data_IF_022149875709
#
_entry.id   IF_022149875709
#
_cell.length_a   1.000
_cell.length_b   1.000
_cell.length_c   1.000
_cell.angle_alpha   90.00
_cell.angle_beta   90.00
_cell.angle_gamma   90.00
#
_symmetry.space_group_name_H-M   'P 1'
#
loop_
_entity.id
_entity.type
_entity.pdbx_description
1 polymer ?
#
# COMPACT_ATOMS: atom_id res chain seq x y z
N UNK A 1 14.11 46.22 6.52
CA UNK A 1 14.78 45.20 6.89
C UNK A 1 13.73 44.58 7.53
N UNK A 2 12.96 43.23 6.76
CA UNK A 2 12.11 42.42 6.69
C UNK A 2 12.51 41.14 6.67
N UNK A 3 13.25 40.61 8.17
CA UNK A 3 13.60 39.01 8.28
C UNK A 3 12.24 38.10 7.55
N UNK A 4 12.79 37.57 6.80
CA UNK A 4 11.55 36.32 6.67
C UNK A 4 12.64 35.29 7.79
N UNK A 5 11.33 34.54 8.08
CA UNK A 5 11.21 33.22 8.73
C UNK A 5 11.74 32.00 7.80
N UNK A 6 12.85 31.90 7.33
CA UNK A 6 13.29 30.62 6.79
C UNK A 6 12.62 29.66 7.69
N UNK A 7 11.59 28.79 7.70
CA UNK A 7 11.38 27.74 8.65
C UNK A 7 12.07 26.75 8.15
N UNK A 8 12.88 26.50 9.65
CA UNK A 8 13.69 25.28 9.76
C UNK A 8 13.54 24.13 8.92
N UNK A 9 13.55 23.69 7.32
CA UNK A 9 13.09 22.13 6.88
C UNK A 9 14.08 21.63 8.27
N UNK A 10 13.59 20.41 9.38
CA UNK A 10 14.36 20.27 9.47
C UNK A 10 14.80 19.14 9.06
N UNK A 11 15.69 18.41 9.26
CA UNK A 11 16.91 17.21 8.38
C UNK A 11 16.14 16.26 8.90
N UNK A 12 16.00 15.22 7.83
CA UNK A 12 15.28 13.85 8.22
C UNK A 12 14.91 13.19 9.35
N UNK A 13 13.97 13.19 9.88
CA UNK A 13 13.28 12.84 10.72
C UNK A 13 13.69 11.46 10.60
N UNK A 14 14.62 10.90 11.71
CA UNK A 14 15.27 8.91 11.56
C UNK A 14 14.33 8.61 11.85
N UNK A 15 12.39 8.28 11.38
CA UNK A 15 11.59 7.94 11.77
C UNK A 15 12.02 6.18 11.23
N UNK A 16 12.49 5.36 11.96
CA UNK A 16 13.08 4.46 11.93
C UNK A 16 11.61 3.61 12.01
N UNK A 17 11.81 1.94 11.65
CA UNK A 17 10.43 0.79 11.84
C UNK A 17 10.59 1.07 13.36
N UNK A 18 11.11 1.21 14.12
CA UNK A 18 11.56 0.45 15.70
C UNK A 18 11.09 1.44 16.28
N UNK A 19 11.50 2.93 16.02
CA UNK A 19 11.36 4.15 16.36
C UNK A 19 9.64 3.97 16.48
N UNK A 20 9.38 3.80 15.15
CA UNK A 20 7.72 3.90 14.83
C UNK A 20 6.63 2.81 15.33
N UNK A 21 7.19 1.62 15.12
CA UNK A 21 6.60 0.58 16.38
C UNK A 21 6.74 0.85 17.76
N UNK A 22 7.69 1.08 18.65
CA UNK A 22 7.62 1.93 19.35
C UNK A 22 6.71 3.12 19.66
N UNK A 23 6.15 4.20 18.46
CA UNK A 23 5.87 5.08 19.35
C UNK A 23 4.47 4.80 19.98
N UNK A 24 3.32 5.35 21.16
CA UNK A 24 3.07 5.45 21.63
C UNK A 24 1.40 5.52 20.75
N UNK A 25 1.85 6.78 19.60
CA UNK A 25 0.42 6.34 18.48
C UNK A 25 0.12 5.52 17.89
N UNK A 26 1.26 5.03 17.32
CA UNK A 26 1.38 4.03 16.31
C UNK A 26 0.25 2.73 16.22
N UNK A 27 -0.21 2.24 17.48
CA UNK A 27 -1.34 1.48 17.73
C UNK A 27 -2.71 2.11 17.03
N UNK A 28 -2.99 3.30 17.74
CA UNK A 28 -4.17 4.02 17.03
C UNK A 28 -4.37 4.33 15.99
N UNK A 29 -3.18 4.92 15.21
CA UNK A 29 -2.58 5.23 13.92
C UNK A 29 -3.27 4.19 12.96
N UNK A 30 -2.80 2.55 13.25
CA UNK A 30 -2.99 1.47 12.56
C UNK A 30 -4.79 1.17 12.74
N UNK A 31 -5.15 1.42 13.87
CA UNK A 31 -6.45 1.24 13.94
C UNK A 31 -7.28 2.37 13.06
N UNK A 32 -7.11 3.21 12.62
CA UNK A 32 -7.59 3.87 11.71
C UNK A 32 -7.37 3.93 10.63
N UNK A 33 -6.22 3.26 10.05
CA UNK A 33 -5.69 2.78 8.64
C UNK A 33 -6.68 1.70 8.98
N UNK A 34 -6.78 0.46 9.50
CA UNK A 34 -7.62 -0.54 8.96
C UNK A 34 -9.23 0.06 8.90
N UNK A 35 -9.65 0.61 10.08
CA UNK A 35 -10.93 1.38 10.12
C UNK A 35 -11.22 1.77 8.86
N UNK A 36 -10.09 2.84 7.68
CA UNK A 36 -10.36 3.17 6.36
C UNK A 36 -9.97 2.33 5.46
N UNK A 37 -9.42 1.15 5.84
CA UNK A 37 -9.44 0.04 4.69
C UNK A 37 -10.49 -0.84 4.76
N UNK A 38 -11.55 -1.10 5.63
CA UNK A 38 -12.38 -1.67 5.74
C UNK A 38 -13.70 -0.81 5.14
N UNK A 39 -13.36 0.34 5.49
CA UNK A 39 -14.53 1.45 4.64
C UNK A 39 -14.56 1.78 3.29
N UNK A 40 -13.15 1.15 3.10
CA UNK A 40 -13.15 1.42 1.19
C UNK A 40 -13.67 -0.21 0.39
N UNK A 41 -13.05 -0.94 1.04
CA UNK A 41 -14.02 -2.36 1.03
C UNK A 41 -15.64 -2.34 0.66
N UNK A 42 -16.27 -1.46 1.46
CA UNK A 42 -17.69 -1.51 1.94
C UNK A 42 -17.96 -0.97 0.49
N UNK A 43 -17.39 0.40 0.64
CA UNK A 43 -17.79 1.51 -0.91
C UNK A 43 -17.42 0.89 -2.20
N UNK A 44 -16.40 0.02 -1.75
CA UNK A 44 -15.14 0.20 -3.41
C UNK A 44 -15.03 -1.51 -3.49
N UNK A 45 -15.31 -2.54 -3.00
CA UNK A 45 -14.73 -3.75 -3.26
C UNK A 45 -13.50 -4.29 -4.15
N UNK A 46 -13.83 -4.04 -5.50
CA UNK A 46 -12.92 -4.08 -6.20
C UNK A 46 -11.28 -3.59 -6.14
N UNK A 47 -11.34 -2.04 -5.60
CA UNK A 47 -10.28 -1.27 -5.24
C UNK A 47 -9.48 -1.65 -3.90
N UNK A 48 -10.27 -2.54 -3.20
CA UNK A 48 -10.04 -3.44 -2.10
C UNK A 48 -9.28 -4.45 -2.51
N UNK A 49 -9.73 -4.99 -3.36
CA UNK A 49 -8.85 -6.62 -3.68
C UNK A 49 -7.60 -6.45 -4.17
N UNK A 50 -7.27 -5.00 -4.76
CA UNK A 50 -5.58 -4.43 -4.99
C UNK A 50 -4.43 -4.68 -3.67
N UNK A 51 -5.25 -4.56 -2.73
CA UNK A 51 -4.04 -4.94 -1.20
C UNK A 51 -4.59 -5.51 0.02
N UNK A 52 -5.75 -6.34 -0.56
CA UNK A 52 -6.14 -7.53 0.18
C UNK A 52 -5.37 -8.56 0.25
N UNK A 53 -4.41 -8.90 -0.08
CA UNK A 53 -3.30 -10.22 0.28
C UNK A 53 -2.08 -9.48 -0.13
N UNK A 54 -0.95 -9.93 0.27
CA UNK A 54 0.22 -9.52 0.51
C UNK A 54 1.10 -9.39 -1.54
N UNK A 55 0.54 -10.56 -2.02
CA UNK A 55 0.95 -10.99 -3.13
C UNK A 55 0.75 -9.81 -4.28
N UNK A 56 -0.89 -9.43 -4.06
CA UNK A 56 -1.70 -8.47 -5.01
C UNK A 56 -1.37 -7.00 -4.48
N UNK A 57 -0.25 -6.70 -3.64
CA UNK A 57 0.13 -5.20 -2.95
C UNK A 57 0.88 -5.58 -3.33
N UNK A 58 2.09 -6.57 -3.92
CA UNK A 58 3.16 -6.29 -4.39
C UNK A 58 3.42 -5.96 -5.69
N UNK A 59 2.40 -6.33 -6.45
CA UNK A 59 1.82 -6.29 -7.72
C UNK A 59 1.45 -5.87 -8.01
N UNK A 60 0.37 -4.52 -7.57
CA UNK A 60 -0.11 -3.31 -8.02
C UNK A 60 1.31 -2.05 -7.95
N UNK A 61 1.85 -2.29 -6.62
CA UNK A 61 2.85 -1.26 -6.40
C UNK A 61 3.66 -1.48 -7.27
N UNK A 62 4.37 -2.29 -7.71
CA UNK A 62 4.92 -2.84 -8.82
C UNK A 62 4.82 -2.12 -10.09
N UNK A 63 3.59 -2.74 -10.58
CA UNK A 63 2.45 -2.07 -11.64
C UNK A 63 2.71 -0.76 -12.13
N UNK A 64 2.24 0.20 -11.07
CA UNK A 64 2.24 1.71 -10.53
C UNK A 64 3.62 1.86 -10.77
N UNK A 65 5.27 1.66 -10.38
CA UNK A 65 6.04 2.07 -10.04
C UNK A 65 6.86 1.69 -11.54
N UNK A 66 6.36 1.12 -12.55
CA UNK A 66 6.55 0.77 -14.23
C UNK A 66 6.12 1.61 -14.59
N UNK A 67 4.19 1.86 -14.64
CA UNK A 67 3.76 2.93 -14.89
C UNK A 67 4.59 4.31 -14.89
N UNK A 68 4.95 5.15 -13.91
CA UNK A 68 6.02 6.33 -13.47
C UNK A 68 6.90 6.36 -14.05
N UNK A 69 7.40 5.10 -14.42
CA UNK A 69 9.12 5.48 -14.53
C UNK A 69 9.09 4.92 -16.11
N UNK A 70 8.43 5.42 -16.49
CA UNK A 70 7.67 5.25 -18.54
C UNK A 70 8.76 6.57 -19.00
N UNK A 71 9.69 6.18 -19.68
CA UNK A 71 10.73 7.16 -20.68
C UNK A 71 9.82 7.34 -22.01
N UNK A 72 9.48 9.16 -22.80
CA UNK A 72 9.08 8.43 -23.77
C UNK A 72 9.49 7.73 -25.31
N UNK A 73 11.14 8.42 -24.92
CA UNK A 73 12.23 8.29 -25.76
C UNK A 73 12.55 6.19 -26.03
N UNK A 74 12.07 5.37 -24.85
CA UNK A 74 11.98 4.45 -24.99
C UNK A 74 10.71 3.79 -24.97
N UNK A 75 10.15 2.87 -25.84
CA UNK A 75 8.87 2.25 -26.17
C UNK A 75 8.79 1.22 -25.54
N UNK A 76 9.90 0.57 -24.87
CA UNK A 76 9.72 -0.61 -24.20
C UNK A 76 9.93 -0.07 -22.55
N UNK A 77 10.32 0.83 -22.42
CA UNK A 77 9.55 1.28 -21.05
C UNK A 77 8.37 1.88 -20.59
N UNK A 78 8.68 1.58 -19.19
CA UNK A 78 6.98 1.38 -18.51
C UNK A 78 6.85 0.46 -18.27
N UNK A 79 5.25 0.51 -18.14
CA UNK A 79 4.34 -0.55 -17.65
C UNK A 79 3.48 -1.33 -19.12
N UNK A 80 4.47 -2.01 -19.41
CA UNK A 80 4.31 -3.34 -20.38
C UNK A 80 3.74 -4.75 -19.57
N UNK A 81 2.76 -5.54 -20.68
CA UNK A 81 2.96 -6.34 -20.33
C UNK A 81 3.51 -7.33 -19.72
N UNK A 82 4.42 -7.54 -20.51
CA UNK A 82 6.08 -8.43 -20.37
C UNK A 82 7.11 -7.89 -19.25
N UNK A 83 7.27 -6.67 -19.06
CA UNK A 83 7.74 -5.83 -17.33
C UNK A 83 7.35 -6.24 -16.88
N UNK A 84 5.76 -6.49 -16.17
CA UNK A 84 4.73 -6.16 -15.61
C UNK A 84 4.53 -8.25 -15.02
N UNK A 85 4.88 -9.00 -16.06
CA UNK A 85 5.42 -10.24 -16.12
C UNK A 85 6.31 -10.57 -15.11
N UNK A 86 7.16 -9.78 -15.65
CA UNK A 86 9.00 -9.83 -15.28
C UNK A 86 9.04 -9.76 -13.98
N UNK A 87 8.97 -8.32 -13.28
CA UNK A 87 8.77 -7.88 -11.91
C UNK A 87 8.26 -8.83 -11.22
N UNK A 88 6.78 -9.72 -11.50
CA UNK A 88 5.57 -10.27 -10.58
C UNK A 88 6.58 -11.39 -10.41
N UNK A 89 7.27 -12.17 -10.96
CA UNK A 89 8.20 -13.37 -11.39
C UNK A 89 9.22 -12.74 -10.31
N UNK A 90 10.63 -12.05 -10.70
CA UNK A 90 11.28 -11.63 -9.80
C UNK A 90 11.17 -11.40 -8.10
N UNK A 91 9.80 -11.05 -8.10
CA UNK A 91 9.48 -11.02 -6.30
C UNK A 91 8.83 -11.85 -6.39
N UNK A 92 9.29 -13.08 -6.54
CA UNK A 92 8.56 -14.23 -6.19
C UNK A 92 6.57 -14.35 -6.03
N UNK A 93 6.30 -13.31 -6.07
CA UNK A 93 4.73 -12.44 -5.45
C UNK A 93 3.61 -13.31 -7.05
N UNK A 94 4.31 -13.78 -8.26
CA UNK A 94 3.12 -14.76 -8.67
C UNK A 94 4.06 -15.74 -9.81
N UNK A 95 2.88 -16.51 -10.21
CA UNK A 95 3.80 -17.11 -11.64
C UNK A 95 3.12 -16.26 -12.65
N UNK A 96 3.70 -16.38 -13.84
CA UNK A 96 3.43 -15.82 -15.29
C UNK A 96 1.98 -15.90 -15.00
N UNK A 97 1.38 -16.74 -15.40
CA UNK A 97 -0.17 -17.17 -15.54
C UNK A 97 -0.81 -16.36 -14.84
N UNK A 98 -0.88 -16.28 -13.52
CA UNK A 98 -1.39 -15.30 -11.99
C UNK A 98 -0.98 -14.07 -12.52
N UNK A 99 0.31 -13.52 -12.82
CA UNK A 99 0.27 -12.53 -12.91
C UNK A 99 -0.59 -11.81 -13.98
N UNK A 100 -0.51 -12.82 -15.46
CA UNK A 100 -1.46 -12.17 -16.82
C UNK A 100 -3.04 -12.31 -16.29
N UNK A 101 -3.23 -12.93 -15.33
CA UNK A 101 -4.47 -13.07 -14.90
C UNK A 101 -4.98 -12.16 -14.04
N UNK A 102 -4.08 -11.49 -13.31
CA UNK A 102 -3.90 -10.16 -12.10
C UNK A 102 -4.07 -8.88 -13.46
N UNK A 103 -3.21 -9.03 -14.35
CA UNK A 103 -3.08 -8.06 -15.45
C UNK A 103 -4.82 -8.23 -15.83
N UNK A 104 -5.15 -9.02 -16.69
CA UNK A 104 -6.61 -8.75 -17.12
C UNK A 104 -7.66 -8.42 -15.83
N UNK A 105 -7.42 -8.86 -14.42
CA UNK A 105 -8.53 -8.26 -14.00
C UNK A 105 -8.33 -6.79 -13.85
N UNK A 106 -7.20 -5.99 -13.57
CA UNK A 106 -7.09 -4.50 -13.41
C UNK A 106 -7.48 -3.80 -14.85
N UNK A 107 -7.33 -4.26 -16.05
CA UNK A 107 -7.84 -4.20 -16.85
C UNK A 107 -9.38 -3.78 -17.41
N UNK A 108 -10.01 -4.93 -16.97
CA UNK A 108 -11.41 -5.32 -16.79
C UNK A 108 -12.20 -4.38 -15.65
N UNK A 109 -11.60 -4.05 -14.80
CA UNK A 109 -11.85 -3.00 -13.81
C UNK A 109 -11.23 -1.73 -13.86
N UNK A 110 -11.11 -1.50 -15.34
CA UNK A 110 -10.59 -0.10 -15.43
C UNK A 110 -9.33 0.40 -14.49
N UNK A 111 -9.00 -0.25 -13.84
CA UNK A 111 -7.84 0.07 -13.05
C UNK A 111 -6.43 0.82 -14.00
N UNK A 112 -6.47 -0.12 -15.33
CA UNK A 112 -5.85 0.44 -16.04
C UNK A 112 -5.94 0.55 -18.12
N UNK A 113 -5.51 1.20 -18.37
CA UNK A 113 -6.32 1.18 -19.88
C UNK A 113 -5.25 1.00 -20.75
N UNK A 114 -5.47 0.77 -22.19
CA UNK A 114 -4.24 0.61 -23.11
C UNK A 114 -4.49 1.56 -23.48
N UNK A 115 -2.66 2.31 -24.36
CA UNK A 115 -3.33 3.42 -25.25
C UNK A 115 -2.12 2.90 -26.32
N UNK A 116 -2.24 3.76 -27.70
CA UNK A 116 -1.42 3.22 -28.78
C UNK A 116 0.05 3.78 -28.35
N UNK A 117 1.03 2.83 -28.99
CA UNK A 117 2.52 3.69 -28.75
C UNK A 117 2.69 4.15 -30.71
N UNK A 118 2.45 5.25 -30.16
CA UNK A 118 3.54 6.18 -31.16
C UNK A 118 4.68 5.61 -32.17
N UNK A 119 5.18 5.34 -31.37
CA UNK A 119 7.06 4.71 -31.97
C UNK A 119 6.54 3.65 -32.01
N UNK A 120 5.81 2.24 -31.71
CA UNK A 120 5.18 0.80 -32.54
C UNK A 120 3.95 0.85 -32.38
N UNK A 121 2.78 0.68 -33.49
CA UNK A 121 1.49 0.42 -33.40
C UNK A 121 1.06 -0.62 -33.01
N UNK A 122 2.62 -1.95 -32.91
CA UNK A 122 1.60 -3.26 -32.74
C UNK A 122 2.23 -3.45 -31.23
N UNK A 123 2.75 -2.26 -30.67
CA UNK A 123 3.01 -2.25 -29.08
C UNK A 123 1.98 -1.58 -28.11
N UNK A 124 1.29 -2.24 -27.43
CA UNK A 124 0.28 -1.91 -26.36
C UNK A 124 1.00 -1.27 -25.48
N UNK A 125 0.60 -0.01 -25.26
CA UNK A 125 1.37 0.39 -23.39
C UNK A 125 0.08 0.70 -22.46
N UNK A 126 0.43 0.25 -21.40
CA UNK A 126 -0.41 0.22 -19.97
C UNK A 126 -0.81 1.50 -19.30
N UNK A 127 -1.65 1.92 -19.49
CA UNK A 127 -1.40 3.29 -18.04
C UNK A 127 -2.09 2.91 -17.32
N UNK A 128 -1.78 3.49 -15.66
CA UNK A 128 -2.96 3.45 -14.32
C UNK A 128 -3.88 4.38 -14.90
N UNK A 129 -5.38 3.98 -15.03
CA UNK A 129 -6.41 5.16 -14.80
C UNK A 129 -6.53 6.73 -14.12
N UNK A 130 -6.81 7.14 -14.07
CA UNK A 130 -7.06 8.59 -13.67
C UNK A 130 -7.72 7.87 -11.79
N UNK A 131 -8.87 7.67 -12.06
CA UNK A 131 -9.28 6.77 -10.75
C UNK A 131 -8.13 6.10 -10.04
N UNK A 132 -7.67 5.07 -10.55
CA UNK A 132 -6.24 4.52 -9.82
C UNK A 132 -4.94 5.38 -9.56
N UNK A 133 -4.97 6.37 -10.12
CA UNK A 133 -3.43 7.68 -9.77
C UNK A 133 -4.35 8.50 -8.92
N UNK A 134 -5.62 9.09 -8.69
CA UNK A 134 -6.23 9.49 -7.79
C UNK A 134 -6.40 8.47 -6.37
N UNK A 135 -6.43 7.00 -6.29
CA UNK A 135 -6.52 6.04 -5.46
C UNK A 135 -4.97 5.97 -4.73
N UNK A 136 -4.24 6.30 -5.75
CA UNK A 136 -2.57 6.02 -5.44
C UNK A 136 -1.93 7.16 -4.46
N UNK A 137 -2.57 8.51 -5.32
CA UNK A 137 -2.10 9.81 -4.44
C UNK A 137 -2.61 9.43 -3.36
N UNK A 138 -4.16 9.45 -2.79
CA UNK A 138 -4.64 9.38 -2.26
C UNK A 138 -4.08 8.21 -0.63
N UNK A 139 -3.83 7.57 -1.14
CA UNK A 139 -2.78 6.42 -0.42
C UNK A 139 -1.20 6.78 0.52
N UNK A 140 -1.08 7.41 -0.88
CA UNK A 140 0.34 8.22 -0.34
C UNK A 140 0.26 8.91 0.64
N UNK A 141 -0.85 10.13 0.62
CA UNK A 141 -0.51 11.41 1.24
C UNK A 141 -1.12 10.65 2.74
N UNK A 142 -2.38 9.95 2.87
CA UNK A 142 -2.93 9.85 4.13
C UNK A 142 -1.72 8.75 4.82
N UNK A 143 -0.81 8.13 3.95
CA UNK A 143 0.44 7.46 4.83
C UNK A 143 1.40 8.56 5.09
N UNK A 144 1.67 9.65 4.57
CA UNK A 144 1.88 10.86 5.21
C UNK A 144 1.41 11.79 5.91
N UNK A 145 0.36 11.74 6.11
CA UNK A 145 -0.86 12.57 7.40
C UNK A 145 -0.26 11.49 8.77
N UNK A 146 -0.28 10.09 8.31
CA UNK A 146 0.02 9.53 9.42
C UNK A 146 1.01 9.34 9.98
N UNK A 147 2.42 9.48 9.40
CA UNK A 147 3.39 9.77 9.85
C UNK A 147 4.13 11.19 10.24
N UNK A 148 2.93 12.36 10.02
CA UNK A 148 3.18 13.32 10.43
C UNK A 148 2.71 13.66 12.05
N UNK A 149 1.82 12.86 12.03
CA UNK A 149 1.09 12.78 13.56
C UNK A 149 2.15 12.36 14.91
N UNK A 150 3.48 11.50 14.13
CA UNK A 150 4.41 10.54 15.17
C UNK A 150 5.67 11.87 15.35
N UNK A 151 5.78 12.96 14.52
CA UNK A 151 6.67 13.63 14.74
C UNK A 151 6.66 15.18 14.07
N UNK A 152 5.63 15.99 13.96
CA UNK A 152 4.91 16.92 13.07
C UNK A 152 5.84 17.17 12.15
N UNK A 153 6.31 16.83 11.19
CA UNK A 153 7.09 16.20 9.87
C UNK A 153 7.14 17.43 8.70
N UNK A 154 5.68 17.78 8.65
CA UNK A 154 5.56 18.55 7.69
C UNK A 154 5.30 17.77 6.37
N UNK A 155 4.91 16.77 6.30
CA UNK A 155 5.18 15.82 4.96
C UNK A 155 3.86 16.38 4.01
N UNK A 156 2.85 15.96 4.42
CA UNK A 156 1.60 16.29 3.78
C UNK A 156 1.75 17.66 3.28
N UNK A 157 1.94 18.81 3.74
CA UNK A 157 2.39 20.14 3.49
C UNK A 157 3.12 20.06 2.35
N UNK A 158 4.21 19.32 2.20
CA UNK A 158 4.79 19.52 1.52
C UNK A 158 4.68 18.79 -0.21
N UNK A 159 4.21 17.71 0.59
CA UNK A 159 3.51 16.60 -0.77
C UNK A 159 2.44 17.32 -1.69
N UNK A 160 1.19 18.23 -0.85
CA UNK A 160 0.48 18.88 -1.49
C UNK A 160 1.12 20.33 -2.56
N UNK A 161 2.11 20.87 -1.69
CA UNK A 161 2.67 21.81 -2.63
C UNK A 161 3.32 21.76 -3.51
N UNK A 162 3.66 20.53 -3.79
CA UNK A 162 4.53 20.12 -4.99
C UNK A 162 4.18 18.01 -5.20
N UNK A 163 3.11 18.61 -6.47
CA UNK A 163 3.18 17.14 -6.85
C UNK A 163 4.10 16.24 -7.72
N UNK A 164 4.72 16.56 -7.96
CA UNK A 164 6.65 16.10 -7.82
C UNK A 164 7.11 15.18 -7.16
N UNK A 165 7.17 15.38 -5.65
CA UNK A 165 7.41 14.91 -4.47
C UNK A 165 7.01 13.07 -4.93
N UNK A 166 5.41 13.06 -4.89
CA UNK A 166 4.93 11.65 -5.24
C UNK A 166 4.98 10.95 -6.33
N UNK A 167 5.35 11.37 -7.80
CA UNK A 167 6.20 10.58 -8.98
C UNK A 167 7.65 10.13 -8.35
N UNK A 168 8.13 10.83 -7.58
CA UNK A 168 9.40 10.34 -7.34
C UNK A 168 9.67 9.55 -6.13
N UNK A 169 8.76 9.73 -5.24
CA UNK A 169 8.78 8.95 -4.05
C UNK A 169 8.11 7.22 -4.51
N UNK A 170 7.03 7.56 -4.91
CA UNK A 170 6.37 6.02 -5.45
C UNK A 170 7.34 5.21 -5.65
N UNK A 171 7.93 5.26 -7.19
CA UNK A 171 8.68 4.31 -7.29
C UNK A 171 9.76 4.06 -6.46
N UNK A 172 10.02 4.85 -5.62
CA UNK A 172 11.39 4.33 -4.64
C UNK A 172 10.96 3.80 -3.20
N UNK A 173 9.36 3.73 -3.11
CA UNK A 173 8.66 3.16 -2.17
C UNK A 173 8.82 1.69 -2.40
N UNK A 174 7.84 1.18 -3.72
CA UNK A 174 7.56 0.13 -3.88
C UNK A 174 9.29 -0.80 -4.39
N UNK A 175 10.26 0.06 -4.70
CA UNK A 175 11.56 -1.12 -4.53
C UNK A 175 12.14 -1.20 -3.60
N UNK A 176 11.79 -0.18 -2.21
CA UNK A 176 12.79 -0.14 -1.09
C UNK A 176 11.83 -1.06 -0.51
N UNK A 177 10.48 -1.28 -0.38
CA UNK A 177 9.72 -2.69 0.38
C UNK A 177 9.71 -3.93 -0.11
N UNK A 178 10.11 -4.11 -1.65
CA UNK A 178 9.99 -5.14 -2.31
C UNK A 178 11.80 -6.01 -1.76
N UNK A 179 12.80 -5.66 -2.29
CA UNK A 179 13.89 -5.56 -1.49
C UNK A 179 13.91 -6.11 -0.10
N UNK A 180 13.41 -5.20 0.79
CA UNK A 180 13.33 -5.28 2.45
C UNK A 180 12.52 -7.07 2.61
N UNK A 181 13.47 -7.95 3.40
CA UNK A 181 12.91 -9.16 3.64
C UNK A 181 11.66 -9.34 4.50
N UNK A 182 11.67 -8.07 5.62
CA UNK A 182 10.60 -7.63 6.98
C UNK A 182 9.38 -7.49 6.33
N UNK A 183 9.48 -6.38 5.13
CA UNK A 183 7.91 -6.83 4.20
C UNK A 183 7.76 -7.80 3.24
N UNK A 184 8.81 -8.06 2.28
CA UNK A 184 8.65 -8.65 1.37
C UNK A 184 8.47 -9.91 1.63
N UNK A 185 8.29 -11.22 2.97
CA UNK A 185 7.92 -11.97 3.33
C UNK A 185 7.26 -11.94 4.55
N UNK A 186 6.06 -11.58 4.33
CA UNK A 186 5.15 -11.79 6.05
C UNK A 186 5.53 -12.70 6.89
N UNK A 187 5.89 -12.12 8.59
CA UNK A 187 6.49 -13.14 9.40
C UNK A 187 5.28 -14.43 9.61
N UNK A 188 5.94 -15.35 9.78
CA UNK A 188 4.87 -16.88 9.86
C UNK A 188 3.66 -16.37 11.04
N UNK A 189 3.39 -15.59 12.20
CA UNK A 189 2.63 -15.21 12.63
C UNK A 189 0.93 -14.51 12.28
N UNK A 190 1.44 -13.57 10.82
CA UNK A 190 0.30 -13.24 10.34
C UNK A 190 0.41 -13.44 8.61
N UNK A 191 1.34 -14.53 8.15
CA UNK A 191 1.74 -15.10 6.86
C UNK A 191 -0.05 -15.63 6.46
N UNK A 192 -0.51 -16.74 7.31
CA UNK A 192 -1.72 -17.19 7.18
C UNK A 192 -2.92 -16.78 6.78
N UNK A 193 -2.33 -14.76 6.79
CA UNK A 193 -3.64 -14.02 6.81
C UNK A 193 -3.25 -13.21 5.77
N UNK A 194 -2.23 -13.26 5.24
CA UNK A 194 -1.48 -12.22 3.94
C UNK A 194 -1.35 -13.15 2.98
N UNK A 195 -1.29 -14.04 3.20
CA UNK A 195 -0.89 -15.24 1.86
C UNK A 195 -2.48 -15.71 1.37
N UNK A 196 -3.36 -15.34 1.97
CA UNK A 196 -5.07 -15.42 1.30
C UNK A 196 -5.67 -14.29 0.90
N UNK A 197 -5.89 -14.86 0.09
CA UNK A 197 -6.65 -13.39 -1.14
C UNK A 197 -7.32 -12.86 -1.13
N UNK A 198 -8.33 -12.33 0.27
CA UNK A 198 -8.40 -11.76 0.96
C UNK A 198 -8.18 -11.44 2.37
N UNK A 199 -7.78 -12.20 3.22
CA UNK A 199 -7.16 -12.62 4.33
C UNK A 199 -6.35 -11.44 4.71
N UNK A 200 -6.32 -10.38 4.55
CA UNK A 200 -5.48 -8.64 4.90
C UNK A 200 -6.56 -8.06 5.43
N UNK A 201 -7.53 -8.28 4.66
CA UNK A 201 -8.86 -7.64 5.04
C UNK A 201 -9.19 -8.12 6.20
N UNK A 202 -9.62 -9.47 6.63
CA UNK A 202 -9.49 -10.11 8.05
C UNK A 202 -8.72 -9.77 9.07
N UNK A 203 -7.45 -9.78 8.86
CA UNK A 203 -6.39 -8.89 9.71
C UNK A 203 -6.74 -8.02 10.27
N UNK A 204 -6.59 -6.84 9.19
CA UNK A 204 -6.80 -5.51 9.52
C UNK A 204 -8.34 -5.14 10.41
N UNK A 205 -9.55 -6.37 9.72
CA UNK A 205 -10.55 -6.20 10.40
C UNK A 205 -10.05 -6.51 12.26
N UNK A 206 -9.38 -7.51 12.45
CA UNK A 206 -8.93 -7.98 13.84
C UNK A 206 -8.35 -6.81 14.21
N UNK A 207 -6.73 -6.42 13.45
CA UNK A 207 -6.17 -5.16 14.33
C UNK A 207 -7.33 -3.76 14.78
N UNK A 208 -7.92 -3.57 13.58
CA UNK A 208 -9.09 -2.42 14.26
C UNK A 208 -9.78 -2.45 15.06
N UNK A 209 -9.95 -3.59 15.79
CA UNK A 209 -10.81 -3.82 17.42
C UNK A 209 -9.87 -4.03 18.95
N UNK A 210 -8.59 -4.00 18.38
CA UNK A 210 -7.75 -4.31 19.42
C UNK A 210 -7.64 -3.18 20.75
N UNK A 211 -7.81 -3.49 22.34
CA UNK A 211 -7.64 -2.21 22.89
C UNK A 211 -5.94 -1.72 23.03
N UNK A 212 -5.95 -0.59 23.50
CA UNK A 212 -4.46 -0.14 23.54
C UNK A 212 -3.43 -0.80 23.82
N UNK A 213 -4.04 -1.47 24.95
CA UNK A 213 -2.75 -2.11 25.66
C UNK A 213 -3.41 -3.86 25.83
N UNK A 214 -2.38 -4.59 26.29
CA UNK A 214 -2.92 -6.18 25.96
C UNK A 214 -3.24 -6.03 27.68
N UNK A 215 -3.94 -7.25 28.07
CA UNK A 215 -4.75 -7.76 29.44
C UNK A 215 -3.33 -8.60 29.91
N UNK A 216 -3.39 -8.77 31.54
CA UNK A 216 -2.65 -9.24 32.11
C UNK A 216 -1.86 -10.56 32.05
N UNK A 217 -2.15 -11.23 30.89
CA UNK A 217 -1.96 -12.14 30.19
C UNK A 217 -1.03 -12.31 28.92
N UNK A 218 -1.03 -10.96 28.62
CA UNK A 218 -0.35 -10.45 27.49
C UNK A 218 -1.12 -10.75 25.98
N UNK A 219 -2.85 -11.07 26.65
CA UNK A 219 -3.73 -10.58 25.37
C UNK A 219 -4.41 -9.81 25.10
N UNK A 220 -4.41 -9.14 23.47
CA UNK A 220 -5.93 -8.55 23.05
C UNK A 220 -6.63 -8.79 22.82
N UNK A 221 -7.98 -8.39 23.27
CA UNK A 221 -9.24 -8.96 23.58
C UNK A 221 -10.24 -8.19 22.47
N UNK A 222 -11.23 -8.58 21.23
CA UNK A 222 -11.25 -7.95 20.52
C UNK A 222 -12.66 -7.56 20.19
N UNK A 223 -13.71 -8.92 21.20
CA UNK A 223 -14.93 -9.22 21.28
C UNK A 223 -15.39 -10.04 20.44
N UNK A 224 -16.72 -10.04 20.20
CA UNK A 224 -17.10 -11.58 19.45
C UNK A 224 -16.80 -11.27 17.58
N UNK A 225 -15.73 -12.31 17.38
CA UNK A 225 -15.72 -12.47 15.96
C UNK A 225 -16.27 -13.77 15.40
N UNK A 226 -17.81 -13.61 14.63
CA UNK A 226 -18.30 -14.37 13.79
C UNK A 226 -17.39 -14.73 12.25
N UNK A 227 -16.84 -16.16 12.19
CA UNK A 227 -16.31 -16.21 10.68
C UNK A 227 -17.22 -16.49 9.59
N UNK A 228 -18.58 -16.71 9.75
CA UNK A 228 -19.29 -16.40 8.75
C UNK A 228 -19.98 -15.11 8.35
N UNK A 229 -19.84 -14.08 9.62
CA UNK A 229 -20.29 -12.69 9.00
C UNK A 229 -18.80 -12.67 8.48
N UNK A 230 -17.24 -12.32 8.41
CA UNK A 230 -16.68 -12.33 8.17
C UNK A 230 -16.55 -13.30 6.43
N UNK A 231 -16.90 -14.16 6.24
CA UNK A 231 -17.09 -15.12 5.44
C UNK A 231 -18.01 -13.98 4.10
N UNK A 232 -19.27 -13.36 4.49
CA UNK A 232 -20.23 -13.15 3.97
C UNK A 232 -19.71 -11.39 3.83
N UNK A 233 -19.07 -10.90 4.67
CA UNK A 233 -18.34 -9.48 4.39
C UNK A 233 -17.03 -9.16 3.50
N UNK A 234 -16.58 -10.19 3.43
CA UNK A 234 -15.05 -10.21 2.97
C UNK A 234 -15.31 -11.25 1.72
N UNK A 235 -16.39 -12.11 1.07
CA UNK A 235 -16.58 -12.69 0.10
C UNK A 235 -15.59 -13.94 0.19
N UNK A 236 -15.79 -14.27 1.26
CA UNK A 236 -14.16 -15.94 1.68
C UNK A 236 -15.38 -16.70 2.09
N UNK A 237 -14.89 -18.26 1.33
CA UNK A 237 -15.10 -19.45 1.49
C UNK A 237 -15.04 -19.56 2.98
N UNK A 238 -15.94 -20.19 3.83
CA UNK A 238 -16.13 -20.14 5.56
C UNK A 238 -14.83 -21.47 5.67
N UNK A 239 -14.43 -22.37 4.77
CA UNK A 239 -13.73 -23.54 4.61
C UNK A 239 -12.42 -22.77 4.64
N UNK A 240 -12.17 -21.72 3.43
CA UNK A 240 -10.60 -20.85 4.00
C UNK A 240 -10.60 -20.36 5.06
N UNK A 241 -11.53 -19.73 5.92
CA UNK A 241 -11.17 -19.01 7.01
C UNK A 241 -10.47 -19.70 8.20
N UNK A 242 -11.61 -20.73 8.02
CA UNK A 242 -11.65 -22.10 9.19
C UNK A 242 -10.20 -22.40 9.34
N UNK A 243 -9.48 -22.35 7.92
CA UNK A 243 -8.12 -23.36 7.66
C UNK A 243 -7.21 -21.81 8.25
N UNK A 244 -6.78 -20.48 7.79
CA UNK A 244 -6.35 -19.29 8.25
C UNK A 244 -6.53 -19.42 9.41
N UNK A 245 -7.78 -19.04 10.27
CA UNK A 245 -7.73 -19.18 11.82
C UNK A 245 -7.14 -20.61 12.37
N UNK A 246 -7.43 -21.85 12.16
CA UNK A 246 -6.65 -23.12 12.77
C UNK A 246 -5.53 -22.77 12.73
N UNK A 247 -4.72 -22.63 11.56
CA UNK A 247 -3.13 -22.32 11.93
C UNK A 247 -2.48 -21.82 13.27
N UNK A 248 -3.14 -20.27 12.79
CA UNK A 248 -2.88 -19.50 14.13
C UNK A 248 -3.54 -19.99 15.26
N UNK A 249 -4.59 -20.56 15.14
CA UNK A 249 -4.83 -21.36 16.49
C UNK A 249 -3.90 -22.68 17.32
N UNK A 250 -3.37 -23.23 16.24
CA UNK A 250 -2.16 -24.34 16.68
C UNK A 250 -1.18 -23.75 16.97
N UNK A 251 -0.82 -22.25 16.80
CA UNK A 251 0.42 -21.55 17.12
C UNK A 251 0.22 -21.01 18.42
N UNK A 252 -0.81 -20.98 18.80
CA UNK A 252 -1.38 -19.75 20.03
C UNK A 252 -1.55 -18.36 19.85
N UNK A 253 -1.49 -18.20 18.60
CA UNK A 253 -1.16 -16.51 18.32
C UNK A 253 -2.94 -16.13 18.23
N UNK A 254 -3.97 -16.99 18.22
CA UNK A 254 -5.17 -16.17 18.31
C UNK A 254 -5.89 -17.54 19.23
N UNK A 255 -7.46 -16.75 19.52
CA UNK A 255 -8.23 -18.22 19.92
C UNK A 255 -9.57 -17.20 20.48
N UNK A 256 -10.17 -18.27 21.15
CA UNK A 256 -11.78 -17.58 21.80
C UNK A 256 -11.55 -18.47 23.18
N UNK A 257 -12.55 -17.15 23.87
CA UNK A 257 -12.55 -17.70 25.18
C UNK A 257 -13.22 -19.14 25.60
N UNK A 258 -14.00 -19.56 24.93
CA UNK A 258 -14.85 -20.54 24.99
C UNK A 258 -14.59 -21.59 23.88
N UNK A 259 -14.74 -22.82 24.23
CA UNK A 259 -14.93 -23.58 23.78
C UNK A 259 -15.54 -23.97 21.84
N UNK A 260 -15.37 -24.46 20.82
CA UNK A 260 -15.94 -24.14 19.72
C UNK A 260 -16.51 -22.75 19.17
N UNK A 261 -15.33 -21.84 19.53
CA UNK A 261 -14.98 -20.90 18.58
C UNK A 261 -16.32 -19.95 19.38
N UNK A 262 -16.50 -19.99 20.60
CA UNK A 262 -17.69 -18.90 21.52
C UNK A 262 -16.47 -17.84 22.34
N UNK A 263 -17.50 -16.75 22.86
CA UNK A 263 -16.78 -15.87 23.51
C UNK A 263 -16.47 -14.61 22.65
N UNK A 264 -15.10 -13.91 23.18
CA UNK A 264 -14.35 -13.18 22.74
C UNK A 264 -13.35 -13.87 22.18
N UNK A 265 -12.93 -12.91 21.05
CA UNK A 265 -11.64 -13.76 20.23
C UNK A 265 -10.59 -12.75 20.91
N UNK A 266 -9.47 -13.72 21.24
CA UNK A 266 -8.14 -12.81 21.70
C UNK A 266 -7.17 -12.96 20.65
N UNK A 267 -5.41 -12.53 20.53
CA UNK A 267 -4.89 -12.51 20.04
C UNK A 267 -3.57 -12.01 20.96
N UNK A 268 -2.83 -13.12 21.11
CA UNK A 268 -1.23 -13.19 21.29
C UNK A 268 -0.45 -11.73 21.21
N UNK A 269 0.15 -11.03 22.04
CA UNK A 269 0.97 -10.04 22.17
C UNK A 269 1.95 -9.81 20.76
N UNK A 270 2.63 -11.65 20.54
CA UNK A 270 3.49 -11.86 19.46
C UNK A 270 2.79 -11.20 18.21
N UNK A 271 1.45 -12.01 17.92
CA UNK A 271 0.70 -11.89 16.92
C UNK A 271 0.45 -10.04 16.44
N UNK A 272 0.44 -9.44 17.46
CA UNK A 272 0.10 -7.85 17.01
C UNK A 272 1.60 -7.15 16.71
N UNK A 273 2.61 -7.49 17.73
CA UNK A 273 4.26 -7.17 17.58
C UNK A 273 4.60 -7.27 15.83
N UNK A 274 4.13 -8.59 15.52
CA UNK A 274 4.74 -8.81 14.05
C UNK A 274 3.97 -8.10 13.31
N UNK A 275 2.60 -7.65 13.33
CA UNK A 275 1.69 -6.89 12.59
C UNK A 275 2.19 -5.52 12.75
N UNK A 276 2.59 -5.07 13.93
CA UNK A 276 2.95 -3.38 13.61
C UNK A 276 4.49 -3.45 13.44
N UNK A 277 5.25 -4.23 13.11
CA UNK A 277 6.61 -4.21 12.80
C UNK A 277 6.75 -4.62 11.82
N UNK A 278 5.67 -5.15 10.83
CA UNK A 278 4.92 -5.33 9.30
C UNK A 278 5.07 -4.06 8.78
N UNK A 279 3.72 -3.45 9.32
CA UNK A 279 3.28 -2.08 9.01
C UNK A 279 4.33 -0.38 9.35
N UNK A 280 5.34 -1.06 9.99
CA UNK A 280 6.39 0.05 10.86
C UNK A 280 7.63 0.34 9.13
N UNK A 281 7.90 -1.35 9.03
CA UNK A 281 8.23 -1.32 7.89
C UNK A 281 8.25 -0.69 6.36
N UNK A 282 6.92 -0.87 6.04
CA UNK A 282 6.20 0.23 5.20
C UNK A 282 6.22 1.96 5.57
N UNK A 283 6.42 2.14 6.81
CA UNK A 283 6.24 3.30 7.22
C UNK A 283 7.27 4.24 6.87
N UNK A 284 8.52 3.30 7.67
CA UNK A 284 9.91 3.91 7.45
C UNK A 284 10.17 3.85 5.72
N UNK A 285 9.95 2.86 4.94
CA UNK A 285 10.14 3.23 3.56
C UNK A 285 9.46 4.32 2.70
N UNK A 286 8.26 4.52 3.68
CA UNK A 286 7.43 5.63 2.77
C UNK A 286 8.51 7.24 3.30
N UNK A 287 8.08 6.85 4.44
CA UNK A 287 9.69 8.36 5.34
C UNK A 287 10.71 8.14 4.24
N UNK A 288 11.28 7.46 3.97
CA UNK A 288 12.60 7.41 3.25
C UNK A 288 12.36 7.88 2.12
N UNK A 289 11.79 7.42 1.09
CA UNK A 289 11.24 7.84 -0.17
C UNK A 289 11.34 9.32 -0.02
N UNK A 290 9.81 9.68 0.70
CA UNK A 290 9.48 10.87 0.55
C UNK A 290 10.60 11.90 0.75
N UNK A 291 11.71 11.92 1.78
CA UNK A 291 12.43 12.76 2.22
C UNK A 291 13.59 13.20 1.27
N UNK A 292 13.67 11.50 0.50
CA UNK A 292 14.51 11.51 -0.99
C UNK A 292 14.08 11.94 -2.07
N UNK A 293 12.36 12.02 -2.55
CA UNK A 293 12.29 12.91 -3.42
C UNK A 293 12.16 14.12 -3.57
N UNK A 294 12.25 14.60 -1.86
CA UNK A 294 12.28 16.30 -1.44
C UNK A 294 13.69 16.60 -1.91
N UNK A 295 14.60 15.91 -1.39
CA UNK A 295 16.08 16.14 -2.31
C UNK A 295 16.23 16.18 -3.17
N UNK A 296 15.83 15.12 -4.13
CA UNK A 296 15.64 14.92 -5.77
C UNK A 296 14.89 16.52 -6.00
N UNK A 297 13.89 16.70 -5.78
CA UNK A 297 13.34 17.84 -6.24
C UNK A 297 13.94 19.51 -6.04
N UNK A 298 14.17 19.50 -4.87
CA UNK A 298 15.21 20.80 -4.53
C UNK A 298 16.26 20.89 -5.18
N UNK A 299 16.75 20.07 -5.81
CA UNK A 299 17.92 19.77 -6.62
C UNK A 299 17.71 20.29 -8.06
N UNK A 300 16.39 19.91 -8.53
CA UNK A 300 16.19 20.35 -10.03
C UNK A 300 16.20 21.83 -10.17
N UNK A 301 16.68 22.55 -11.38
CA UNK A 301 16.78 23.51 -11.67
C UNK A 301 15.49 24.50 -11.71
N UNK A 302 15.23 25.40 -11.76
CA UNK A 302 13.67 25.91 -12.19
C UNK A 302 12.98 25.55 -13.91
N UNK A 303 14.06 25.59 -14.68
CA UNK A 303 13.80 24.98 -15.67
C UNK A 303 13.43 23.43 -16.26
N UNK A 304 14.02 22.65 -15.29
CA UNK A 304 13.80 21.12 -14.64
C UNK A 304 12.17 20.66 -14.09
N UNK A 305 11.97 21.65 -13.18
CA UNK A 305 11.04 21.73 -12.51
C UNK A 305 9.69 21.94 -13.48
N UNK A 306 9.75 23.13 -14.29
CA UNK A 306 9.19 23.99 -15.47
C UNK A 306 8.69 22.76 -16.25
N UNK A 307 9.61 22.09 -17.04
CA UNK A 307 9.74 21.36 -17.95
C UNK A 307 9.34 20.10 -17.79
N UNK A 308 9.36 19.18 -16.32
CA UNK A 308 8.51 18.44 -15.66
C UNK A 308 7.13 18.82 -15.39
N UNK A 309 6.92 19.90 -14.81
CA UNK A 309 5.56 20.14 -14.74
C UNK A 309 4.91 20.16 -15.96
N UNK A 310 5.28 21.15 -17.06
CA UNK A 310 4.83 20.80 -18.00
C UNK A 310 4.56 19.43 -18.85
N UNK A 311 5.45 18.19 -18.60
CA UNK A 311 4.91 16.89 -19.31
C UNK A 311 3.79 16.49 -18.89
N UNK A 312 3.70 16.85 -17.33
CA UNK A 312 2.98 16.18 -16.74
C UNK A 312 1.74 16.54 -16.39
N UNK A 313 1.25 18.30 -17.29
CA UNK A 313 0.01 18.04 -17.41
C UNK A 313 -0.54 17.94 -19.32
N UNK A 314 0.82 17.69 -20.12
CA UNK A 314 0.79 17.32 -21.19
C UNK A 314 0.26 15.93 -21.25
N UNK A 315 0.62 15.19 -20.71
CA UNK A 315 0.31 13.97 -20.09
C UNK A 315 -1.12 13.89 -19.94
N UNK A 316 -1.89 14.38 -18.59
CA UNK A 316 -2.91 14.85 -17.89
C UNK A 316 -3.79 15.09 -19.45
N UNK A 317 -3.41 16.12 -20.37
CA UNK A 317 -4.23 16.46 -21.58
C UNK A 317 -4.57 15.37 -22.14
N UNK A 318 -3.30 14.68 -22.51
CA UNK A 318 -3.39 13.84 -23.75
C UNK A 318 -4.21 13.20 -23.38
N UNK A 319 -4.16 12.48 -21.99
CA UNK A 319 -5.26 11.35 -21.39
C UNK A 319 -6.71 11.37 -21.33
N UNK A 320 -7.13 13.13 -21.60
CA UNK A 320 -8.26 13.49 -20.73
C UNK A 320 -8.91 13.91 -22.49
N UNK A 321 -8.16 14.09 -23.97
CA UNK A 321 -8.22 14.11 -24.91
C UNK A 321 -8.87 13.25 -25.73
N UNK A 322 -7.87 11.61 -25.54
CA UNK A 322 -8.45 10.30 -25.69
C UNK A 322 -9.37 10.22 -25.12
N UNK A 323 -9.97 10.48 -24.25
CA UNK A 323 -11.52 9.98 -23.39
C UNK A 323 -12.58 10.70 -24.46
N UNK A 324 -12.74 11.99 -24.92
CA UNK A 324 -13.43 12.47 -26.02
C UNK A 324 -13.86 12.10 -27.02
N UNK A 325 -12.70 10.92 -27.61
CA UNK A 325 -13.64 10.56 -29.30
C UNK A 325 -13.37 9.25 -29.30
N UNK A 326 -13.44 8.48 -27.94
CA UNK A 326 -13.67 7.01 -27.88
C UNK A 326 -15.52 7.10 -27.05
#
# INVERSE_FOLDING_TARGET
>A
MLSSPRSQISSPSLLSREAIAAHPLFPEIEREIARHLIGIHLKTPRLSRLKACHRKWLMSHSMYALALQRTPEDPLSGLTASRFMDAAMQLGAASRNTAASFLAELSAYKFIEEIENPADRRMRILVPTAATETAMVSWFLGHLDCLDRLDDGGRRALADANPLIFRIAQPMIAQALVVDPDWRIPRETIAPFLNSDMGGMVLHGMISQIPDLPDADRLYRLGPISLAALGETYLISITNLKRMFKKAQEEELLGWELPRRRGNVWLSQRFVDDYFHWQSTKFEAINTAFWKAVAQVNALTPHQTEQTRAELSQAEKTRADFKVFS
#
